data_IF_250412903786
#
_entry.id   IF_250412903786
#
_cell.length_a   1.000
_cell.length_b   1.000
_cell.length_c   1.000
_cell.angle_alpha   90.00
_cell.angle_beta   90.00
_cell.angle_gamma   90.00
#
_symmetry.space_group_name_H-M   'P 1'
#
loop_
_entity.id
_entity.type
_entity.pdbx_description
1 polymer ?
#
# COMPACT_ATOMS: atom_id res chain seq x y z
N UNK A 1 11.53 -7.54 -4.82
CA UNK A 1 10.37 -7.32 -5.22
C UNK A 1 10.67 -8.35 -6.91
N UNK A 2 9.56 -9.00 -6.91
CA UNK A 2 8.81 -8.72 -8.41
C UNK A 2 8.00 -8.35 -9.08
N UNK A 3 8.19 -8.26 -10.52
CA UNK A 3 7.98 -7.35 -11.40
C UNK A 3 7.38 -8.21 -12.08
N UNK A 4 5.78 -8.50 -12.69
CA UNK A 4 5.35 -9.45 -13.62
C UNK A 4 4.14 -8.38 -14.64
N UNK A 5 4.47 -8.62 -16.05
CA UNK A 5 3.17 -7.92 -16.98
C UNK A 5 2.08 -9.15 -17.50
N UNK A 6 1.10 -8.42 -16.66
CA UNK A 6 -0.56 -9.63 -17.22
C UNK A 6 -1.02 -8.90 -17.95
N UNK A 7 -1.31 -10.06 -19.02
CA UNK A 7 -2.59 -9.66 -20.17
C UNK A 7 -3.88 -10.10 -19.50
N UNK A 8 -4.44 -9.65 -19.61
CA UNK A 8 -6.09 -9.57 -19.45
C UNK A 8 -7.00 -9.40 -20.68
N UNK A 9 -7.41 -10.28 -21.14
CA UNK A 9 -8.46 -10.42 -22.24
C UNK A 9 -9.82 -11.24 -21.68
N UNK A 10 -10.86 -10.15 -22.02
CA UNK A 10 -12.29 -10.32 -21.14
C UNK A 10 -13.31 -10.45 -23.56
N UNK A 11 -13.58 -11.27 -23.85
CA UNK A 11 -14.27 -11.56 -24.61
C UNK A 11 -15.50 -10.57 -25.65
N UNK A 12 -14.57 -9.56 -26.19
CA UNK A 12 -15.09 -8.39 -26.87
C UNK A 12 -14.74 -7.19 -26.16
N UNK A 13 -13.68 -7.24 -25.64
CA UNK A 13 -12.54 -6.00 -24.81
C UNK A 13 -11.86 -6.07 -25.42
N UNK A 14 -11.28 -4.76 -25.84
CA UNK A 14 -9.28 -5.00 -26.33
C UNK A 14 -8.60 -5.46 -24.92
N UNK A 15 -7.47 -6.02 -24.99
CA UNK A 15 -6.76 -6.59 -24.07
C UNK A 15 -6.21 -5.34 -23.09
N UNK A 16 -6.29 -5.58 -22.05
CA UNK A 16 -5.63 -5.12 -20.90
C UNK A 16 -4.36 -5.11 -20.30
N UNK A 17 -3.32 -4.51 -20.46
CA UNK A 17 -1.92 -4.92 -19.77
C UNK A 17 -2.17 -4.06 -18.71
N UNK A 18 -1.39 -5.21 -17.66
CA UNK A 18 -0.81 -4.54 -16.11
C UNK A 18 0.07 -4.89 -16.12
N UNK A 19 0.92 -4.14 -15.14
CA UNK A 19 2.05 -4.07 -14.15
C UNK A 19 1.55 -4.69 -12.58
N UNK A 20 2.05 -5.88 -12.65
CA UNK A 20 2.12 -6.59 -11.31
C UNK A 20 3.35 -6.68 -10.70
N UNK A 21 2.76 -5.98 -9.55
CA UNK A 21 4.01 -5.43 -8.30
C UNK A 21 4.04 -6.21 -7.06
N UNK A 22 5.12 -7.65 -6.73
CA UNK A 22 4.80 -8.20 -5.95
C UNK A 22 6.39 -8.00 -5.00
N UNK A 23 5.65 -7.74 -3.79
CA UNK A 23 6.71 -7.57 -2.44
C UNK A 23 6.72 -9.09 -1.85
N UNK A 24 7.96 -9.36 -2.20
CA UNK A 24 8.00 -10.95 -1.34
C UNK A 24 8.18 -11.24 0.26
N UNK A 25 9.65 -9.84 0.20
CA UNK A 25 10.18 -9.86 1.59
C UNK A 25 9.38 -9.50 2.57
N UNK A 26 8.54 -9.09 3.10
CA UNK A 26 7.35 -8.72 3.60
C UNK A 26 6.88 -10.44 4.60
N UNK A 27 7.96 -10.14 6.08
CA UNK A 27 7.68 -11.40 6.66
C UNK A 27 5.46 -11.78 7.11
N UNK A 28 4.97 -12.89 7.34
CA UNK A 28 3.92 -12.79 7.67
C UNK A 28 3.68 -12.76 9.31
N UNK A 29 4.47 -12.47 9.80
CA UNK A 29 4.54 -11.73 11.31
C UNK A 29 5.18 -10.96 11.39
N UNK A 30 4.93 -9.47 11.50
CA UNK A 30 5.71 -8.27 11.86
C UNK A 30 5.98 -7.34 10.73
N UNK A 31 6.65 -6.73 10.63
CA UNK A 31 7.04 -5.68 9.61
C UNK A 31 8.64 -5.92 9.15
N UNK A 32 8.82 -5.61 7.70
CA UNK A 32 9.97 -5.47 7.71
C UNK A 32 11.31 -4.87 8.32
N UNK A 33 12.05 -5.13 8.10
CA UNK A 33 13.35 -3.82 8.52
C UNK A 33 13.22 -3.06 7.83
N UNK A 34 13.58 -1.83 8.75
CA UNK A 34 13.48 -0.22 8.24
C UNK A 34 14.09 -0.52 6.60
N UNK A 35 13.17 -0.41 5.97
CA UNK A 35 13.19 -0.58 4.49
C UNK A 35 12.44 0.96 3.69
N UNK A 36 13.60 1.22 2.96
CA UNK A 36 12.93 2.46 1.63
C UNK A 36 11.91 1.71 0.92
N UNK A 37 11.89 0.75 0.83
CA UNK A 37 11.02 0.00 -0.49
C UNK A 37 9.73 0.37 -0.85
N UNK A 38 8.35 0.37 0.58
CA UNK A 38 7.33 0.95 0.11
C UNK A 38 7.29 2.60 -0.47
N UNK A 39 8.26 3.06 0.08
CA UNK A 39 8.32 4.38 -0.79
C UNK A 39 8.96 4.57 -2.11
N UNK A 40 9.91 4.00 -2.41
CA UNK A 40 10.32 3.23 -3.43
C UNK A 40 9.39 2.98 -4.79
N UNK A 41 8.53 2.07 -4.58
CA UNK A 41 7.46 1.12 -4.53
C UNK A 41 6.11 2.31 -5.32
N UNK A 42 5.75 2.83 -4.20
CA UNK A 42 4.83 4.36 -4.29
C UNK A 42 5.25 5.37 -5.31
N UNK A 43 6.59 5.93 -5.56
CA UNK A 43 7.17 7.02 -6.52
C UNK A 43 6.76 6.17 -8.08
N UNK A 44 7.56 4.85 -8.06
CA UNK A 44 7.55 4.20 -9.23
C UNK A 44 5.86 3.92 -9.85
N UNK A 45 4.81 3.85 -8.60
CA UNK A 45 3.41 3.98 -9.05
C UNK A 45 2.85 5.40 -9.34
N UNK A 46 3.56 6.59 -9.10
CA UNK A 46 2.93 7.64 -9.35
C UNK A 46 2.58 8.25 -10.70
N UNK A 47 3.50 7.48 -11.68
CA UNK A 47 3.27 7.93 -12.88
C UNK A 47 1.69 6.89 -13.78
N UNK A 48 1.50 6.68 -12.52
CA UNK A 48 0.16 5.52 -13.17
C UNK A 48 -1.22 6.76 -12.67
N UNK A 49 -2.18 6.89 -13.75
CA UNK A 49 -3.24 8.03 -13.82
C UNK A 49 -4.82 7.47 -13.53
N UNK A 50 -4.54 5.66 -13.26
CA UNK A 50 -5.44 4.61 -13.13
C UNK A 50 -5.55 4.52 -11.89
N UNK A 51 -6.67 3.76 -11.41
CA UNK A 51 -6.77 3.29 -10.10
C UNK A 51 -6.06 2.13 -9.73
N UNK A 52 -5.40 2.14 -8.51
CA UNK A 52 -4.13 1.32 -8.24
C UNK A 52 -4.97 -0.27 -7.73
N UNK A 53 -4.41 -1.11 -7.35
CA UNK A 53 -5.24 -2.45 -6.49
C UNK A 53 -4.06 -2.83 -6.10
N UNK A 54 -4.61 -2.73 -4.61
CA UNK A 54 -3.31 -2.89 -3.44
C UNK A 54 -4.20 -4.22 -2.74
N UNK A 55 -3.38 -5.29 -2.96
CA UNK A 55 -4.10 -6.65 -2.34
C UNK A 55 -2.68 -7.38 -1.11
N UNK A 56 -2.97 -8.18 -0.27
CA UNK A 56 -2.56 -8.92 0.63
C UNK A 56 -3.18 -10.14 0.68
N UNK A 57 -2.96 -10.58 1.68
CA UNK A 57 -4.37 -12.10 1.97
C UNK A 57 -5.55 -11.44 2.13
N UNK A 58 -5.92 -11.12 3.31
CA UNK A 58 -7.07 -10.61 3.83
C UNK A 58 -7.34 -9.01 3.46
N UNK A 59 -6.61 -8.07 3.04
CA UNK A 59 -6.29 -6.90 2.18
C UNK A 59 -6.35 -5.90 3.58
N UNK A 60 -6.29 -6.12 4.99
CA UNK A 60 -6.83 -5.41 5.54
C UNK A 60 -5.01 -4.97 6.06
N UNK A 61 -4.18 -5.87 6.33
CA UNK A 61 -3.11 -5.34 7.15
C UNK A 61 -1.64 -4.42 6.27
N UNK A 62 -0.86 -5.58 5.65
CA UNK A 62 -0.23 -4.68 4.49
C UNK A 62 -0.62 -3.63 3.72
N UNK A 63 -1.94 -4.39 3.18
CA UNK A 63 -2.59 -3.40 2.59
C UNK A 63 -2.88 -1.76 2.84
N UNK A 64 -3.45 -2.02 3.97
CA UNK A 64 -3.49 -0.58 4.74
C UNK A 64 -2.65 -0.08 5.31
N UNK A 65 -1.02 -0.28 5.24
CA UNK A 65 -0.19 0.07 5.28
C UNK A 65 0.69 0.56 4.51
N UNK A 66 0.61 0.24 3.56
CA UNK A 66 0.86 0.36 1.83
C UNK A 66 -0.08 1.89 1.72
N UNK A 67 -1.53 1.91 2.01
CA UNK A 67 -2.20 3.23 1.54
C UNK A 67 -2.28 3.96 3.14
N UNK A 68 -1.58 3.93 3.88
CA UNK A 68 -1.43 5.04 5.13
C UNK A 68 -0.35 5.62 4.93
N UNK A 69 1.37 4.88 3.86
CA UNK A 69 2.50 5.58 3.80
C UNK A 69 1.80 6.49 2.71
N UNK A 70 1.55 6.11 1.75
CA UNK A 70 0.53 6.53 0.62
C UNK A 70 0.43 7.88 0.80
N UNK A 71 -0.72 7.93 1.46
CA UNK A 71 -1.68 9.34 2.08
C UNK A 71 -0.47 10.28 2.78
N UNK A 72 -0.01 9.34 3.73
CA UNK A 72 1.46 10.63 4.08
C UNK A 72 1.98 10.80 3.74
N UNK A 73 2.58 10.24 2.09
CA UNK A 73 3.62 11.19 1.39
C UNK A 73 3.17 11.70 0.35
N UNK A 74 1.66 11.96 0.57
CA UNK A 74 0.77 12.76 -0.57
C UNK A 74 1.02 14.17 0.07
N UNK A 75 0.29 14.00 1.74
CA UNK A 75 0.34 15.23 2.87
C UNK A 75 1.47 15.79 2.45
N UNK A 76 2.74 14.92 2.70
CA UNK A 76 4.14 15.55 2.99
C UNK A 76 4.85 16.34 1.24
N UNK A 77 4.00 16.05 0.34
CA UNK A 77 4.74 16.46 -0.48
C UNK A 77 3.54 17.53 -1.00
N UNK A 78 2.06 17.50 -0.50
CA UNK A 78 1.38 19.18 -0.66
C UNK A 78 1.60 20.17 0.50
N UNK A 79 2.96 19.79 1.08
CA UNK A 79 3.75 20.81 2.28
C UNK A 79 2.82 20.49 3.75
N UNK A 80 1.65 19.82 3.86
CA UNK A 80 1.13 19.38 5.04
C UNK A 80 1.82 18.62 6.24
N UNK A 81 1.46 18.91 7.37
CA UNK A 81 2.12 18.46 8.76
C UNK A 81 1.39 17.02 8.59
N UNK A 82 2.15 15.89 9.05
CA UNK A 82 1.50 15.16 9.86
C UNK A 82 1.26 15.04 10.93
N UNK A 83 0.15 14.58 11.10
CA UNK A 83 -0.63 14.08 12.01
C UNK A 83 -0.33 12.96 12.59
N UNK A 84 -0.79 12.73 14.02
CA UNK A 84 -0.74 11.02 14.75
C UNK A 84 -1.43 10.21 13.69
N UNK A 85 -0.87 8.91 13.62
CA UNK A 85 -1.21 7.95 13.07
C UNK A 85 -2.68 7.61 13.16
N UNK A 86 -3.04 7.60 14.59
CA UNK A 86 -4.37 6.95 14.92
C UNK A 86 -5.71 8.20 14.45
N UNK A 87 -4.71 9.24 13.77
CA UNK A 87 -6.22 9.91 13.12
C UNK A 87 -6.09 9.19 11.55
N UNK A 88 -5.66 8.96 11.09
CA UNK A 88 -5.65 8.41 9.28
C UNK A 88 -5.85 7.14 9.70
N UNK A 89 -6.18 6.62 10.53
CA UNK A 89 -6.34 5.34 10.48
C UNK A 89 -7.84 5.11 10.98
N UNK A 90 -8.31 6.07 11.65
CA UNK A 90 -9.52 6.38 11.84
C UNK A 90 -10.25 6.37 10.37
N UNK A 91 -10.49 7.36 10.04
CA UNK A 91 -10.56 7.48 8.10
C UNK A 91 -10.60 6.54 7.41
N UNK A 92 -9.02 6.15 7.54
CA UNK A 92 -8.71 4.45 6.37
C UNK A 92 -9.92 3.82 6.95
N UNK A 93 -9.97 3.16 8.21
CA UNK A 93 -11.03 2.57 8.79
C UNK A 93 -12.71 2.91 8.38
N UNK A 94 -13.16 3.88 8.03
CA UNK A 94 -14.09 4.35 7.69
C UNK A 94 -14.33 3.87 5.75
N UNK A 95 -13.60 3.90 5.47
CA UNK A 95 -13.39 3.14 3.87
C UNK A 95 -13.19 1.83 3.79
N UNK A 96 -12.62 1.09 4.54
CA UNK A 96 -12.09 -0.35 4.48
C UNK A 96 -12.12 -0.47 6.12
N UNK A 97 -12.96 -1.56 6.69
CA UNK A 97 -12.92 -1.68 7.78
C UNK A 97 -11.94 -2.81 8.22
N UNK A 98 -11.17 -2.54 9.88
CA UNK A 98 -9.96 -3.46 10.25
C UNK A 98 -8.82 -3.19 9.90
N UNK A 99 -8.32 -1.66 8.72
CA UNK A 99 -7.74 -1.69 8.07
C UNK A 99 -6.23 -1.78 9.21
N UNK A 100 -5.22 -1.94 8.99
CA UNK A 100 -4.40 -1.90 9.78
C UNK A 100 -4.02 -2.65 10.64
N UNK A 101 -3.94 -3.74 10.81
CA UNK A 101 -4.00 -4.74 12.08
C UNK A 101 -2.59 -4.88 12.56
N UNK A 102 -3.16 -4.36 13.91
CA UNK A 102 -1.81 -3.93 15.30
C UNK A 102 -1.32 -4.46 15.99
N UNK A 103 -1.18 -5.76 15.52
CA UNK A 103 -0.64 -6.95 16.30
C UNK A 103 0.97 -6.56 16.83
N UNK A 104 1.75 -6.24 16.02
CA UNK A 104 2.99 -6.26 15.48
C UNK A 104 3.69 -4.75 14.92
N UNK A 105 2.82 -3.77 14.69
CA UNK A 105 3.39 -2.66 14.37
C UNK A 105 4.12 -1.83 15.41
N UNK A 106 3.35 -1.63 16.88
CA UNK A 106 3.51 -0.43 18.18
C UNK A 106 4.59 -1.36 18.94
N UNK A 107 4.94 -2.27 18.51
CA UNK A 107 6.22 -3.25 19.53
C UNK A 107 7.42 -2.25 18.97
N UNK A 108 7.92 -2.07 18.40
CA UNK A 108 9.65 -1.98 17.46
C UNK A 108 9.61 -0.19 17.56
N UNK A 109 8.31 0.79 17.89
CA UNK A 109 8.56 2.28 17.59
C UNK A 109 8.92 2.66 18.69
N UNK A 110 8.97 2.05 20.27
CA UNK A 110 9.40 2.73 21.54
C UNK A 110 11.19 2.16 21.68
#
# INVERSE_FOLDING_TARGET
>A
MVVTKLEVSIRGQPTHICNHYHWVDWPDRGVPDADLFPVHLLDKLRSCTGPIIVHCSAGIGRTGSIVLIEHAMELLNAGKPLLEISNYLVELRKQRNNSVQVQLFFSNLH
#
